data_IF_251756522691
#
_entry.id   IF_251756522691
#
_cell.length_a   1.000
_cell.length_b   1.000
_cell.length_c   1.000
_cell.angle_alpha   90.00
_cell.angle_beta   90.00
_cell.angle_gamma   90.00
#
_symmetry.space_group_name_H-M   'P 1'
#
loop_
_entity.id
_entity.type
_entity.pdbx_description
1 polymer ?
#
# COMPACT_ATOMS: atom_id res chain seq x y z
N UNK A 1 -9.41 -25.00 16.73
CA UNK A 1 -10.34 -24.35 16.23
C UNK A 1 -9.71 -22.40 16.19
N UNK A 2 -9.45 -21.89 14.68
CA UNK A 2 -9.30 -20.84 14.45
C UNK A 2 -10.10 -19.82 15.53
N UNK A 3 -8.91 -18.87 16.36
CA UNK A 3 -10.57 -17.51 17.00
C UNK A 3 -10.29 -16.84 16.24
N UNK A 4 -10.38 -16.41 14.92
CA UNK A 4 -10.41 -15.43 13.70
C UNK A 4 -11.47 -15.62 13.58
N UNK A 5 -12.60 -16.51 13.23
CA UNK A 5 -13.65 -16.68 12.75
C UNK A 5 -15.06 -16.02 13.76
N UNK A 6 -15.05 -16.21 15.24
CA UNK A 6 -15.92 -15.30 15.85
C UNK A 6 -15.47 -14.19 15.89
N UNK A 7 -14.39 -13.74 16.28
CA UNK A 7 -13.50 -12.12 16.25
C UNK A 7 -14.23 -11.63 15.05
N UNK A 8 -13.97 -11.82 13.79
CA UNK A 8 -14.33 -11.12 12.41
C UNK A 8 -15.82 -11.32 12.35
N UNK A 9 -16.90 -12.13 12.97
CA UNK A 9 -18.13 -12.04 13.22
C UNK A 9 -18.60 -10.86 14.16
N UNK A 10 -17.82 -11.18 15.11
CA UNK A 10 -18.44 -10.32 16.47
C UNK A 10 -17.86 -8.64 16.24
N UNK A 11 -16.77 -8.71 15.56
CA UNK A 11 -16.42 -7.20 15.31
C UNK A 11 -17.28 -6.72 13.79
N UNK A 12 -17.62 -7.53 13.08
CA UNK A 12 -18.31 -7.26 11.94
C UNK A 12 -19.80 -6.92 11.98
N UNK A 13 -20.72 -7.58 12.99
CA UNK A 13 -21.79 -6.76 13.56
C UNK A 13 -22.04 -5.95 14.43
N UNK A 14 -20.57 -5.77 15.35
CA UNK A 14 -20.58 -4.27 15.88
C UNK A 14 -20.35 -3.58 14.57
N UNK A 15 -19.42 -3.37 13.81
CA UNK A 15 -19.53 -2.68 12.60
C UNK A 15 -20.83 -2.46 12.32
N UNK A 16 -21.68 -3.43 12.10
CA UNK A 16 -22.92 -3.09 11.14
C UNK A 16 -23.97 -2.64 11.85
N UNK A 17 -23.80 -2.88 12.87
CA UNK A 17 -24.70 -2.07 13.85
C UNK A 17 -24.55 -0.48 13.90
N UNK A 18 -23.66 0.23 13.29
CA UNK A 18 -22.96 1.63 13.49
C UNK A 18 -23.34 1.95 14.98
N UNK A 19 -23.02 1.39 15.84
CA UNK A 19 -23.38 1.41 17.15
C UNK A 19 -21.57 1.56 17.32
N UNK A 20 -21.24 2.88 18.18
CA UNK A 20 -20.08 3.17 19.04
C UNK A 20 -19.53 2.68 19.98
N UNK A 21 -21.05 2.51 21.04
CA UNK A 21 -20.62 2.02 22.16
C UNK A 21 -20.46 0.17 22.57
N UNK A 22 -21.24 0.05 20.88
CA UNK A 22 -21.16 -1.77 21.39
C UNK A 22 -20.23 -2.04 20.29
N UNK A 23 -19.52 -1.06 19.37
CA UNK A 23 -17.74 -1.18 19.09
C UNK A 23 -16.87 -1.33 19.94
N UNK A 24 -17.15 -0.22 21.05
CA UNK A 24 -16.22 -0.27 21.87
C UNK A 24 -16.05 -1.59 23.34
N UNK A 25 -16.98 -1.84 23.40
CA UNK A 25 -17.17 -3.04 24.45
C UNK A 25 -16.80 -3.93 23.79
N UNK A 26 -17.12 -4.29 22.54
CA UNK A 26 -16.55 -5.58 21.82
C UNK A 26 -15.02 -5.66 21.93
N UNK A 27 -14.70 -4.27 21.69
CA UNK A 27 -13.22 -4.01 21.59
C UNK A 27 -12.78 -4.08 23.42
N UNK A 28 -13.44 -3.52 24.14
CA UNK A 28 -12.60 -3.95 25.79
C UNK A 28 -12.89 -5.46 25.47
N UNK A 29 -13.55 -6.64 25.15
CA UNK A 29 -13.64 -7.41 25.75
C UNK A 29 -13.08 -8.10 24.78
N UNK A 30 -12.31 -8.08 23.63
CA UNK A 30 -11.60 -8.95 22.87
C UNK A 30 -9.91 -8.75 23.27
N UNK A 31 -9.76 -7.44 23.72
CA UNK A 31 -8.23 -6.75 24.20
C UNK A 31 -8.38 -7.68 25.66
N UNK A 32 -8.82 -8.26 26.27
CA UNK A 32 -8.62 -8.77 27.67
C UNK A 32 -8.22 -10.45 27.57
N UNK A 33 -8.74 -10.40 26.04
CA UNK A 33 -8.88 -12.04 25.89
C UNK A 33 -8.44 -12.79 24.71
N UNK A 34 -7.46 -11.66 24.11
CA UNK A 34 -6.70 -11.60 22.01
C UNK A 34 -5.53 -10.87 22.52
N UNK A 35 -4.44 -11.33 21.75
CA UNK A 35 -3.29 -10.59 21.75
C UNK A 35 -3.34 -8.82 20.40
N UNK A 36 -2.86 -8.33 20.27
CA UNK A 36 -2.30 -7.39 20.01
C UNK A 36 -3.30 -7.52 18.27
N UNK A 37 -2.67 -8.57 18.00
CA UNK A 37 -3.41 -8.69 16.44
C UNK A 37 -5.58 -8.60 16.36
N UNK A 38 -5.79 -8.37 17.36
CA UNK A 38 -7.12 -8.17 17.11
C UNK A 38 -7.28 -6.32 16.69
N UNK A 39 -5.94 -5.44 17.46
CA UNK A 39 -6.30 -4.03 16.99
C UNK A 39 -6.14 -4.06 15.39
N UNK A 40 -5.42 -4.39 14.73
CA UNK A 40 -5.13 -4.26 13.33
C UNK A 40 -6.58 -5.06 12.73
N UNK A 41 -6.68 -6.18 13.17
CA UNK A 41 -8.02 -6.66 12.29
C UNK A 41 -9.49 -5.89 12.50
N UNK A 42 -9.45 -5.47 13.77
CA UNK A 42 -10.76 -4.30 13.84
C UNK A 42 -10.39 -2.80 13.27
N UNK A 43 -9.15 -2.27 12.98
CA UNK A 43 -8.53 -0.96 11.96
C UNK A 43 -9.16 -1.72 10.52
N UNK A 44 -8.94 -2.77 10.05
CA UNK A 44 -9.12 -2.82 9.01
C UNK A 44 -10.54 -3.05 8.74
N UNK A 45 -11.24 -4.08 9.44
CA UNK A 45 -12.48 -3.83 8.98
C UNK A 45 -13.32 -2.53 9.30
N UNK A 46 -12.94 -1.42 10.04
CA UNK A 46 -13.43 0.05 10.09
C UNK A 46 -13.41 0.88 9.19
N UNK A 47 -12.29 -0.33 8.11
CA UNK A 47 -11.77 0.95 7.07
C UNK A 47 -12.11 0.00 5.68
N UNK A 48 -12.87 -0.92 6.11
CA UNK A 48 -13.23 -1.40 4.54
C UNK A 48 -14.78 -0.49 4.99
N UNK A 49 -15.63 -0.56 5.85
CA UNK A 49 -17.04 0.25 6.13
C UNK A 49 -17.63 -0.79 5.32
N UNK A 50 -18.73 -1.13 6.16
CA UNK A 50 -19.94 -1.58 6.02
C UNK A 50 -21.26 0.12 5.43
N UNK A 51 -21.92 -0.39 4.20
CA UNK A 51 -22.51 0.60 3.64
C UNK A 51 -21.68 1.58 3.72
N UNK A 52 -20.91 1.98 2.80
CA UNK A 52 -20.07 3.02 2.19
C UNK A 52 -19.62 3.92 3.62
N UNK A 53 -20.21 3.49 4.99
CA UNK A 53 -19.70 3.94 5.82
C UNK A 53 -18.11 4.05 6.71
N UNK A 54 -16.86 4.38 6.96
CA UNK A 54 -15.68 4.24 7.20
C UNK A 54 -15.95 4.66 8.57
N UNK A 55 -15.31 4.07 9.55
CA UNK A 55 -15.38 4.46 10.70
C UNK A 55 -13.88 4.52 11.21
N UNK A 56 -13.35 5.68 10.95
CA UNK A 56 -11.79 6.79 10.87
C UNK A 56 -11.27 6.50 12.22
N UNK A 57 -12.24 7.13 12.91
CA UNK A 57 -12.18 6.97 14.51
C UNK A 57 -11.69 6.09 15.10
N UNK A 58 -12.34 4.99 15.17
CA UNK A 58 -12.04 3.59 15.73
C UNK A 58 -10.80 2.54 15.25
N UNK A 59 -10.68 3.56 13.60
CA UNK A 59 -9.52 2.39 13.13
C UNK A 59 -8.51 3.67 13.36
N UNK A 60 -8.23 4.70 13.86
CA UNK A 60 -7.11 5.70 14.40
C UNK A 60 -7.02 4.51 15.70
N UNK A 61 -7.92 4.79 16.84
CA UNK A 61 -7.81 5.02 17.98
C UNK A 61 -7.23 3.08 18.00
N UNK A 62 -7.77 1.80 17.21
CA UNK A 62 -7.14 1.15 17.33
C UNK A 62 -5.18 1.08 16.61
N UNK A 63 -4.75 1.88 15.88
CA UNK A 63 -3.93 1.85 15.24
C UNK A 63 -3.12 2.09 15.96
N UNK A 64 -3.33 3.49 16.69
CA UNK A 64 -2.54 4.16 17.54
C UNK A 64 -1.98 3.26 19.52
N UNK A 65 -3.32 2.61 19.67
CA UNK A 65 -3.31 1.10 20.17
C UNK A 65 -2.05 0.56 20.14
N UNK A 66 -2.33 -0.39 18.90
CA UNK A 66 -1.51 -1.23 18.41
C UNK A 66 -0.15 -0.85 18.24
N UNK A 67 0.42 0.25 17.81
CA UNK A 67 1.77 0.64 17.70
C UNK A 67 1.76 1.32 19.02
N UNK A 68 1.67 1.43 20.67
CA UNK A 68 1.77 1.66 21.40
C UNK A 68 2.57 0.72 21.79
N UNK A 69 1.46 -0.18 21.78
CA UNK A 69 1.43 -1.46 23.13
C UNK A 69 2.98 -2.47 22.19
N UNK A 70 2.81 -2.66 20.86
CA UNK A 70 3.58 -3.24 19.90
C UNK A 70 5.53 -2.31 20.84
N UNK A 71 5.57 -1.21 20.81
CA UNK A 71 6.63 -0.84 21.13
C UNK A 71 7.04 -1.22 22.87
N UNK A 72 5.94 -0.91 23.54
CA UNK A 72 5.78 -2.12 24.98
C UNK A 72 6.46 -3.53 25.10
N UNK A 73 6.36 -4.12 24.11
CA UNK A 73 6.50 -5.76 24.45
C UNK A 73 8.14 -5.96 24.24
N UNK A 74 9.16 -5.25 25.78
CA UNK A 74 9.99 -5.15 25.52
C UNK A 74 10.12 -6.57 26.52
N UNK A 75 10.56 -8.09 26.48
CA UNK A 75 11.04 -8.92 27.44
C UNK A 75 12.14 -8.82 27.82
N UNK A 76 12.37 -8.15 29.03
CA UNK A 76 13.98 -8.14 30.29
C UNK A 76 14.98 -7.29 28.76
N UNK A 77 15.06 -6.22 29.29
CA UNK A 77 16.52 -5.71 28.42
C UNK A 77 16.46 -5.17 27.01
N UNK A 78 16.20 -6.34 26.41
CA UNK A 78 16.05 -6.27 24.32
C UNK A 78 14.40 -6.10 24.08
N UNK A 79 15.07 -4.91 23.03
CA UNK A 79 14.03 -4.97 22.56
C UNK A 79 13.49 -6.01 21.40
N UNK A 80 12.56 -6.67 21.71
CA UNK A 80 12.17 -8.10 20.96
C UNK A 80 11.14 -7.36 20.32
N UNK A 81 11.84 -7.12 19.13
CA UNK A 81 11.23 -5.84 17.73
C UNK A 81 9.61 -7.39 17.25
N UNK A 82 8.82 -7.30 17.56
CA UNK A 82 7.79 -8.65 16.83
C UNK A 82 7.29 -8.27 15.81
N UNK A 83 8.35 -8.65 14.60
CA UNK A 83 8.16 -8.37 12.97
C UNK A 83 7.39 -9.93 12.44
N UNK A 84 6.03 -9.35 12.62
CA UNK A 84 5.22 -10.40 12.28
C UNK A 84 4.09 -9.88 11.30
N UNK A 85 3.46 -10.58 11.01
CA UNK A 85 2.22 -10.12 9.76
C UNK A 85 1.04 -9.03 10.19
N UNK A 86 0.78 -8.89 11.44
CA UNK A 86 -0.12 -7.99 12.24
C UNK A 86 1.29 -6.71 11.81
N UNK A 87 2.47 -7.02 12.30
CA UNK A 87 3.23 -5.19 12.08
C UNK A 87 3.22 -4.88 10.97
N UNK A 88 3.19 -5.37 9.60
CA UNK A 88 3.03 -4.77 8.32
C UNK A 88 1.31 -4.65 7.82
N UNK A 89 0.66 -5.40 8.04
CA UNK A 89 -0.77 -5.38 8.17
C UNK A 89 -1.41 -3.99 9.17
N UNK A 90 -0.80 -3.27 9.78
CA UNK A 90 -0.93 -2.55 10.49
C UNK A 90 -0.37 -1.21 9.91
N UNK A 91 0.61 -1.39 9.42
CA UNK A 91 1.56 -0.11 8.52
C UNK A 91 0.25 -0.49 7.40
N UNK A 92 -0.02 -0.96 6.72
CA UNK A 92 -0.73 -1.04 5.38
C UNK A 92 -2.26 -0.24 5.99
N UNK A 93 -3.00 -0.63 6.86
CA UNK A 93 -3.74 -0.11 7.70
C UNK A 93 -3.84 1.34 7.76
N UNK A 94 -2.66 1.50 8.50
CA UNK A 94 -2.44 3.43 8.78
C UNK A 94 -2.28 3.76 7.33
N UNK A 95 -1.56 3.71 6.28
CA UNK A 95 -1.35 4.51 5.33
C UNK A 95 -3.00 4.27 4.75
N UNK A 96 -3.33 3.55 4.86
CA UNK A 96 -5.17 3.58 4.23
C UNK A 96 -5.98 4.79 5.10
N UNK A 97 -5.71 4.56 6.27
CA UNK A 97 -6.11 5.75 7.13
C UNK A 97 -6.01 7.07 6.67
N UNK A 98 -4.45 7.41 6.84
CA UNK A 98 -4.16 8.59 5.99
C UNK A 98 -4.27 9.32 4.82
N UNK A 99 -4.67 8.30 4.19
CA UNK A 99 -5.19 8.27 2.61
C UNK A 99 -6.68 8.93 3.03
N UNK A 100 -7.33 8.44 3.81
CA UNK A 100 -8.71 8.47 3.57
C UNK A 100 -9.15 9.64 4.30
N UNK A 101 -8.07 10.22 5.35
CA UNK A 101 -8.23 11.67 5.97
C UNK A 101 -7.83 12.60 5.41
N UNK A 102 -6.91 12.52 4.42
CA UNK A 102 -6.23 13.18 3.51
C UNK A 102 -7.13 13.73 1.99
N UNK A 103 -8.49 12.69 2.06
CA UNK A 103 -9.52 12.87 1.30
C UNK A 103 -9.91 14.84 1.26
N UNK A 104 -9.58 15.25 0.08
CA UNK A 104 -10.15 16.55 -0.30
C UNK A 104 -9.38 17.55 0.05
N UNK A 105 -8.25 17.40 0.11
CA UNK A 105 -7.31 18.14 -0.02
C UNK A 105 -6.55 18.60 -0.94
N UNK A 106 -5.90 19.41 -0.92
CA UNK A 106 -5.86 19.93 -2.53
C UNK A 106 -4.32 20.58 -2.19
N UNK A 107 -3.30 20.88 -3.59
CA UNK A 107 -2.23 21.97 -3.65
C UNK A 107 -1.35 20.96 -2.33
N UNK A 108 -0.08 21.54 -1.95
CA UNK A 108 0.88 21.13 -1.01
C UNK A 108 0.49 19.75 0.10
N UNK A 109 -0.54 20.34 0.94
CA UNK A 109 -1.42 19.45 1.69
C UNK A 109 -1.88 17.88 1.08
N UNK A 110 -2.20 18.20 -0.03
CA UNK A 110 -2.55 16.99 -0.57
C UNK A 110 -1.37 15.61 -1.10
N UNK A 111 -0.23 16.76 -1.42
CA UNK A 111 1.50 15.93 -1.82
C UNK A 111 1.89 15.18 -0.47
N UNK A 112 1.63 16.17 0.63
CA UNK A 112 1.84 15.80 1.53
C UNK A 112 1.68 14.51 2.13
N UNK A 113 0.04 14.92 2.34
CA UNK A 113 -0.73 13.80 2.69
C UNK A 113 -0.56 12.29 2.08
N UNK A 114 -0.14 12.51 0.36
CA UNK A 114 -0.05 11.04 0.07
C UNK A 114 1.07 10.33 0.36
N UNK A 115 2.39 11.17 0.31
CA UNK A 115 3.61 10.84 1.01
C UNK A 115 3.49 10.48 2.10
N UNK A 116 3.29 10.53 3.09
CA UNK A 116 2.69 10.41 4.48
C UNK A 116 2.12 9.11 4.21
N UNK A 117 1.15 8.82 3.64
CA UNK A 117 0.24 7.22 3.32
C UNK A 117 1.05 6.60 2.75
N UNK A 118 2.28 6.99 1.53
CA UNK A 118 3.12 6.28 1.40
C UNK A 118 4.24 5.64 2.24
N UNK A 119 4.55 6.65 2.82
CA UNK A 119 5.60 6.13 4.03
C UNK A 119 5.03 5.38 4.70
N UNK A 120 3.84 4.75 5.45
CA UNK A 120 3.83 3.99 5.97
C UNK A 120 3.25 2.44 5.14
N UNK A 121 2.98 2.47 3.65
CA UNK A 121 3.36 1.56 2.82
C UNK A 121 4.49 0.70 2.98
N UNK A 122 5.80 2.12 2.67
CA UNK A 122 7.41 1.30 2.45
C UNK A 122 7.80 0.73 3.76
N UNK A 123 7.08 1.54 4.90
CA UNK A 123 7.20 0.71 6.24
C UNK A 123 6.87 -0.87 6.39
N UNK A 124 5.60 -1.24 5.67
CA UNK A 124 5.27 -2.61 5.90
C UNK A 124 5.46 -4.11 4.94
N UNK A 125 5.65 -2.58 3.49
CA UNK A 125 6.66 -3.51 2.58
C UNK A 125 8.01 -4.07 2.49
N UNK A 126 8.81 -3.16 3.28
CA UNK A 126 10.24 -3.62 4.09
C UNK A 126 10.82 -4.52 4.90
N UNK A 127 9.40 -4.37 5.61
CA UNK A 127 8.72 -5.50 6.70
C UNK A 127 8.67 -7.27 6.17
N UNK A 128 7.93 -6.56 5.02
CA UNK A 128 7.46 -8.19 4.47
C UNK A 128 8.78 -8.74 3.87
N UNK A 129 9.19 -7.77 3.03
CA UNK A 129 10.64 -7.75 2.02
C UNK A 129 11.78 -8.94 2.62
N UNK A 130 11.84 -8.18 3.82
CA UNK A 130 13.04 -9.00 4.57
C UNK A 130 12.53 -10.58 5.03
N UNK A 131 11.35 -10.70 5.00
CA UNK A 131 10.91 -12.46 5.32
C UNK A 131 10.32 -12.54 4.42
N UNK A 132 10.70 -13.18 2.62
CA UNK A 132 9.74 -12.78 1.88
C UNK A 132 9.58 -14.82 2.17
N UNK A 133 9.86 -15.67 2.63
CA UNK A 133 9.69 -17.00 2.66
C UNK A 133 8.39 -17.18 3.60
N UNK A 134 7.84 -16.46 4.30
CA UNK A 134 6.22 -16.04 5.21
C UNK A 134 5.68 -15.29 4.71
N UNK A 135 6.34 -13.88 4.06
CA UNK A 135 5.33 -12.82 3.50
C UNK A 135 5.76 -12.70 2.60
N UNK A 136 5.84 -13.00 1.43
CA UNK A 136 5.53 -12.81 0.10
C UNK A 136 4.33 -12.08 -0.61
N UNK A 137 3.55 -12.85 0.36
CA UNK A 137 2.08 -12.36 -0.51
C UNK A 137 2.02 -10.99 0.29
N UNK A 138 2.23 -10.59 1.50
CA UNK A 138 2.39 -9.41 2.11
C UNK A 138 2.80 -8.51 1.22
N UNK A 139 3.85 -8.70 0.53
CA UNK A 139 4.62 -7.72 -0.80
C UNK A 139 3.53 -7.34 -1.73
N UNK A 140 3.48 -8.42 -1.72
CA UNK A 140 1.78 -7.90 -3.15
C UNK A 140 1.04 -6.99 -2.75
N UNK A 141 0.45 -7.34 -1.36
CA UNK A 141 -0.45 -6.52 -1.00
C UNK A 141 0.15 -5.14 -0.56
N UNK A 142 1.52 -5.00 -0.97
CA UNK A 142 1.63 -3.81 -0.08
C UNK A 142 2.01 -2.81 -1.37
N UNK A 143 2.44 -3.85 -2.51
CA UNK A 143 1.81 -2.78 -3.80
C UNK A 143 0.73 -2.41 -4.03
N UNK A 144 -0.50 -3.57 -4.16
CA UNK A 144 -1.87 -2.68 -3.83
C UNK A 144 -1.97 -1.51 -3.15
N UNK A 145 -1.74 -1.68 -2.06
CA UNK A 145 -1.45 -0.30 -0.83
C UNK A 145 -1.34 0.89 -1.26
N UNK A 146 -0.14 0.70 -2.11
CA UNK A 146 0.58 1.58 -2.45
C UNK A 146 0.29 2.43 -3.56
N UNK A 147 -0.45 1.35 -4.56
CA UNK A 147 -1.48 2.15 -5.80
C UNK A 147 -2.78 2.61 -5.22
N UNK A 148 -3.16 2.41 -4.86
CA UNK A 148 -4.24 2.85 -4.02
C UNK A 148 -4.09 4.40 -3.31
N UNK A 149 -2.73 4.57 -2.65
CA UNK A 149 -2.84 5.26 -1.82
C UNK A 149 -1.83 6.93 -2.83
N UNK A 150 -1.40 6.46 -3.74
CA UNK A 150 -0.58 7.29 -4.63
C UNK A 150 -1.45 7.50 -5.86
N UNK A 151 -2.93 7.68 -5.97
CA UNK A 151 -3.40 7.62 -7.26
C UNK A 151 -3.56 8.90 -7.05
N UNK A 152 -3.84 9.87 -6.26
CA UNK A 152 -3.57 11.65 -5.89
C UNK A 152 -2.28 12.09 -6.46
N UNK A 153 -1.20 11.32 -6.65
CA UNK A 153 0.08 11.89 -7.29
C UNK A 153 0.19 10.65 -8.80
N UNK A 154 -0.44 10.02 -8.89
CA UNK A 154 -0.36 9.31 -10.31
C UNK A 154 -0.64 10.19 -11.75
N UNK A 155 -1.36 11.59 -11.85
CA UNK A 155 -1.36 12.51 -12.53
C UNK A 155 -0.30 13.07 -13.20
N UNK A 156 -0.51 13.39 -14.65
CA UNK A 156 0.65 13.96 -15.05
C UNK A 156 1.11 15.72 -14.04
N UNK A 157 2.40 15.39 -14.35
CA UNK A 157 3.45 16.51 -13.46
C UNK A 157 2.96 16.21 -12.05
N UNK A 158 2.85 15.48 -11.34
CA UNK A 158 2.89 14.64 -9.95
C UNK A 158 3.49 14.08 -9.84
N UNK A 159 3.77 12.98 -10.97
CA UNK A 159 4.13 11.38 -10.66
C UNK A 159 5.42 11.01 -10.06
N UNK A 160 6.57 12.44 -10.37
CA UNK A 160 8.00 12.41 -10.31
C UNK A 160 7.77 12.67 -8.77
N UNK A 161 6.91 13.05 -7.70
CA UNK A 161 7.01 12.56 -6.55
C UNK A 161 6.87 11.26 -5.82
N UNK A 162 6.67 10.61 -6.73
CA UNK A 162 6.23 8.95 -6.40
C UNK A 162 7.53 8.40 -7.28
N UNK A 163 8.21 8.22 -7.97
CA UNK A 163 9.52 7.97 -8.32
C UNK A 163 10.34 6.90 -7.10
N UNK A 164 10.61 7.56 -5.82
CA UNK A 164 11.76 6.58 -5.08
C UNK A 164 10.57 5.45 -4.35
N UNK A 165 9.15 5.66 -4.41
CA UNK A 165 8.46 4.87 -3.69
C UNK A 165 8.60 3.54 -5.06
N UNK A 166 7.91 3.82 -6.10
CA UNK A 166 7.22 3.19 -7.27
C UNK A 166 8.50 2.32 -7.68
N UNK A 167 10.28 2.33 -7.24
CA UNK A 167 11.43 1.78 -7.03
C UNK A 167 11.57 0.85 -6.27
N UNK A 168 10.77 1.14 -5.33
CA UNK A 168 11.20 0.27 -4.11
C UNK A 168 10.16 -0.71 -4.08
N UNK A 169 8.79 0.12 -4.67
CA UNK A 169 7.72 -1.36 -4.97
C UNK A 169 8.30 -2.12 -5.72
N UNK A 170 8.93 -1.79 -7.30
CA UNK A 170 9.13 -2.52 -7.88
C UNK A 170 9.97 -3.35 -7.73
N UNK A 171 11.09 -2.73 -6.90
CA UNK A 171 11.79 -4.13 -6.69
C UNK A 171 11.87 -5.34 -5.21
N UNK A 172 10.93 -5.38 -4.94
CA UNK A 172 9.93 -5.98 -3.83
C UNK A 172 8.96 -6.85 -4.58
N UNK A 173 8.32 -6.22 -5.65
CA UNK A 173 7.07 -6.96 -6.51
C UNK A 173 8.20 -8.00 -7.53
N UNK A 174 8.96 -7.63 -8.40
CA UNK A 174 9.54 -8.40 -9.28
C UNK A 174 9.79 -9.94 -8.57
N UNK A 175 9.80 -9.96 -7.22
CA UNK A 175 10.28 -11.01 -6.94
C UNK A 175 8.96 -11.86 -6.17
N UNK A 176 7.77 -11.29 -6.52
CA UNK A 176 6.62 -12.13 -6.43
C UNK A 176 5.93 -12.61 -7.33
N UNK A 177 5.79 -14.21 -7.28
CA UNK A 177 5.82 -15.03 -8.43
C UNK A 177 4.46 -14.84 -9.10
N UNK A 178 3.53 -15.27 -10.38
CA UNK A 178 2.16 -15.33 -10.77
C UNK A 178 1.24 -14.00 -10.50
N UNK A 179 2.09 -12.87 -10.57
CA UNK A 179 1.36 -11.28 -10.63
C UNK A 179 1.43 -10.66 -12.06
N UNK A 180 2.28 -11.41 -12.97
CA UNK A 180 3.01 -10.34 -14.09
C UNK A 180 1.86 -9.51 -14.61
N UNK A 181 0.91 -9.68 -14.65
CA UNK A 181 -0.20 -8.53 -14.93
C UNK A 181 -0.05 -7.22 -14.45
N UNK A 182 0.06 -7.38 -13.33
CA UNK A 182 0.12 -7.03 -12.09
C UNK A 182 1.73 -5.90 -12.20
N UNK A 183 2.65 -6.75 -12.28
CA UNK A 183 3.91 -6.41 -12.48
C UNK A 183 4.04 -5.34 -13.70
N UNK A 184 3.21 -5.81 -15.13
CA UNK A 184 3.36 -4.97 -15.75
C UNK A 184 2.64 -3.88 -15.57
N UNK A 185 1.78 -3.26 -15.32
CA UNK A 185 0.58 -2.46 -14.55
C UNK A 185 1.98 -1.19 -13.77
N UNK A 186 2.32 -1.94 -12.76
CA UNK A 186 3.79 -1.02 -11.70
C UNK A 186 5.09 -0.66 -12.86
N UNK A 187 5.02 -2.03 -13.43
CA UNK A 187 6.34 -1.35 -14.56
C UNK A 187 5.58 0.29 -15.72
N UNK A 188 4.76 -0.16 -15.97
CA UNK A 188 4.51 1.26 -17.31
C UNK A 188 4.17 2.20 -16.09
N UNK A 189 3.42 2.43 -14.96
CA UNK A 189 3.42 3.65 -13.79
C UNK A 189 5.16 4.26 -13.64
N UNK A 190 5.58 3.08 -13.29
CA UNK A 190 7.32 3.23 -12.91
C UNK A 190 8.42 4.40 -14.34
N UNK A 191 7.82 3.74 -15.24
CA UNK A 191 8.48 4.50 -16.72
C UNK A 191 7.51 5.73 -16.82
N UNK A 192 6.41 6.29 -16.49
CA UNK A 192 6.01 7.23 -16.50
C UNK A 192 6.48 8.00 -15.22
N UNK A 193 6.36 7.50 -13.91
CA UNK A 193 7.49 8.57 -12.92
C UNK A 193 8.81 8.95 -13.41
N UNK A 194 9.81 7.41 -13.84
CA UNK A 194 11.37 8.16 -14.70
C UNK A 194 11.27 9.65 -15.77
N UNK A 195 9.94 9.34 -16.77
CA UNK A 195 9.93 10.31 -18.07
C UNK A 195 9.42 11.49 -17.00
N UNK A 196 8.77 11.71 -15.73
CA UNK A 196 8.58 12.85 -15.48
C UNK A 196 9.33 13.43 -14.43
N UNK A 197 10.73 12.68 -13.99
CA UNK A 197 11.85 13.05 -13.27
C UNK A 197 12.71 13.56 -13.93
N UNK A 198 12.90 13.66 -15.35
CA UNK A 198 13.96 13.79 -15.90
C UNK A 198 13.72 15.32 -17.01
N UNK A 199 13.96 15.99 -16.13
CA UNK A 199 13.33 17.25 -17.06
C UNK A 199 14.13 17.29 -18.63
N UNK A 200 12.94 18.00 -19.40
CA UNK A 200 13.12 18.19 -21.21
C UNK A 200 13.98 19.34 -21.71
N UNK A 201 15.66 18.49 -22.41
CA UNK A 201 16.51 18.95 -22.76
C UNK A 201 17.69 18.83 -21.80
N UNK A 202 17.94 18.44 -20.67
CA UNK A 202 18.91 17.61 -19.73
C UNK A 202 19.69 17.19 -20.32
N UNK A 203 21.02 17.33 -20.58
CA UNK A 203 22.33 16.81 -21.20
C UNK A 203 22.76 15.63 -20.28
N UNK A 204 21.59 15.30 -19.84
CA UNK A 204 21.86 13.47 -18.96
C UNK A 204 21.16 12.77 -19.72
N UNK A 205 21.58 12.35 -21.28
CA UNK A 205 20.68 11.27 -21.61
C UNK A 205 20.84 9.54 -20.72
N UNK A 206 20.58 9.69 -19.54
CA UNK A 206 20.06 8.64 -18.73
C UNK A 206 18.41 8.37 -18.06
N UNK A 207 17.82 9.29 -18.18
CA UNK A 207 16.43 9.32 -17.57
C UNK A 207 15.21 9.32 -18.60
N UNK A 208 15.67 9.64 -19.95
CA UNK A 208 14.27 9.00 -20.89
C UNK A 208 14.86 7.98 -21.07
N UNK A 209 16.28 7.59 -21.68
CA UNK A 209 16.67 6.15 -21.55
C UNK A 209 16.36 5.08 -20.91
N UNK A 210 16.75 5.30 -19.41
CA UNK A 210 15.89 4.44 -18.66
C UNK A 210 14.32 4.17 -18.72
N UNK A 211 13.83 5.38 -18.62
CA UNK A 211 12.20 5.15 -19.25
C UNK A 211 11.27 4.41 -19.77
N UNK A 212 11.94 4.73 -21.06
CA UNK A 212 12.22 4.10 -22.57
C UNK A 212 12.16 2.08 -22.09
N UNK A 213 13.19 2.19 -21.49
CA UNK A 213 13.90 0.72 -20.86
C UNK A 213 12.90 -0.35 -20.33
N UNK A 214 12.41 0.52 -19.29
CA UNK A 214 11.12 0.25 -17.74
C UNK A 214 9.74 -0.01 -18.74
N UNK A 215 9.78 1.08 -19.65
CA UNK A 215 7.93 0.52 -20.43
C UNK A 215 9.08 -0.48 -21.66
N UNK A 216 9.88 -0.99 -22.35
CA UNK A 216 10.18 -2.15 -22.82
C UNK A 216 10.24 -3.02 -22.52
N UNK A 217 10.70 -3.00 -21.40
CA UNK A 217 10.45 -4.14 -19.97
C UNK A 217 8.72 -4.70 -19.64
N UNK A 218 8.56 -3.75 -19.40
CA UNK A 218 6.60 -4.16 -19.43
C UNK A 218 5.99 -4.92 -20.81
N UNK A 219 6.29 -4.41 -21.79
CA UNK A 219 6.15 -4.86 -22.92
C UNK A 219 6.04 -6.38 -23.38
N UNK A 220 7.18 -6.49 -22.77
CA UNK A 220 8.37 -8.14 -23.26
C UNK A 220 7.79 -8.94 -22.11
N UNK A 221 6.95 -8.72 -21.14
CA UNK A 221 6.85 -8.87 -20.00
C UNK A 221 5.53 -9.67 -20.27
N UNK A 222 4.81 -8.97 -20.88
CA UNK A 222 3.57 -9.08 -21.34
C UNK A 222 3.38 -9.94 -22.61
N UNK A 223 4.03 -9.76 -23.55
CA UNK A 223 4.36 -10.52 -24.70
C UNK A 223 4.59 -12.18 -24.29
N UNK A 224 5.63 -12.51 -23.20
CA UNK A 224 6.19 -13.11 -22.54
C UNK A 224 4.86 -14.21 -21.95
N UNK A 225 4.06 -13.42 -21.38
CA UNK A 225 3.26 -13.76 -20.33
C UNK A 225 1.83 -13.71 -21.00
N UNK A 226 1.81 -13.52 -22.58
CA UNK A 226 0.46 -14.12 -23.31
C UNK A 226 -1.02 -12.92 -23.10
N UNK A 227 0.12 -11.79 -22.41
CA UNK A 227 -1.24 -10.78 -21.49
C UNK A 227 -2.15 -9.70 -22.44
N UNK A 228 -2.79 -9.64 -23.65
CA UNK A 228 -2.85 -9.50 -24.72
C UNK A 228 -3.66 -8.31 -24.54
N UNK A 229 -4.45 -8.00 -23.38
CA UNK A 229 -5.00 -6.76 -23.29
C UNK A 229 -4.21 -5.41 -23.10
N UNK A 230 -3.07 -5.92 -21.49
CA UNK A 230 -2.02 -5.59 -21.27
C UNK A 230 -1.14 -4.89 -22.00
N UNK A 231 -0.93 -6.04 -22.85
CA UNK A 231 0.03 -5.30 -24.19
C UNK A 231 -0.45 -4.38 -25.01
N UNK A 232 -1.62 -4.15 -24.85
CA UNK A 232 -2.38 -3.29 -26.16
C UNK A 232 -2.01 -1.95 -25.32
N UNK A 233 -2.13 -2.39 -24.07
CA UNK A 233 -2.14 -0.72 -23.41
C UNK A 233 -1.01 -0.26 -23.32
N UNK A 234 0.61 -1.08 -23.01
CA UNK A 234 1.75 -0.88 -22.96
C UNK A 234 2.04 -0.11 -24.60
N UNK A 235 1.50 -0.78 -25.61
CA UNK A 235 1.48 -0.23 -26.71
C UNK A 235 1.36 1.13 -26.86
N UNK A 236 0.27 1.68 -26.76
CA UNK A 236 -0.83 2.80 -27.00
C UNK A 236 0.04 3.70 -25.81
N UNK A 237 0.46 3.39 -25.00
CA UNK A 237 1.60 3.95 -24.26
C UNK A 237 2.43 4.64 -24.92
N UNK A 238 3.16 3.60 -25.85
CA UNK A 238 4.64 4.01 -26.15
C UNK A 238 4.16 4.55 -27.64
N UNK A 239 3.10 4.51 -28.05
CA UNK A 239 3.11 5.31 -29.49
C UNK A 239 2.58 6.44 -29.31
N UNK A 240 1.33 6.84 -28.48
CA UNK A 240 0.45 8.05 -28.13
C UNK A 240 0.72 9.25 -27.29
N UNK A 241 1.43 8.06 -25.81
CA UNK A 241 1.38 8.98 -24.87
C UNK A 241 2.90 9.23 -24.28
N UNK A 242 3.61 8.58 -25.04
CA UNK A 242 5.61 8.92 -24.80
C UNK A 242 5.70 9.87 -25.85
N UNK A 243 5.75 10.14 -26.97
CA UNK A 243 6.10 11.11 -27.61
C UNK A 243 5.67 12.45 -27.03
N UNK A 244 5.30 12.53 -26.33
CA UNK A 244 4.51 13.87 -25.65
C UNK A 244 5.47 14.07 -24.28
N UNK A 245 5.68 12.95 -23.81
CA UNK A 245 6.31 13.32 -22.14
C UNK A 245 7.70 13.34 -22.50
N UNK A 246 8.07 12.84 -23.36
CA UNK A 246 9.48 13.01 -23.85
C UNK A 246 10.29 14.17 -25.25
#
# INVERSE_FOLDING_TARGET
MSLQEPIHRLIATAAASGDSHKLRDAFSTILSRSGLEVLVLCAEAALLGHSNVKNLEIAKRCLETYFLEAKRYTVGLQAVEVKDQYLVRAHYAQAKLVSELSKGLKGQPLVDGTLEAIRHVQQGLELAASNPARYLFLVYNGSVHHWHVSRPLQRDKLRHHLLPSMEKVWQALEKVPNHEEWKVRNLMALALCQAEATPPGGKGGGGEGEAAKTLQRAYDMAVANRLTAVQREVAILQEETWPRLV
#
